data_IF_637060368909
#
_entry.id   IF_637060368909
#
_cell.length_a   1.000
_cell.length_b   1.000
_cell.length_c   1.000
_cell.angle_alpha   90.00
_cell.angle_beta   90.00
_cell.angle_gamma   90.00
#
_symmetry.space_group_name_H-M   'P 1'
#
loop_
_entity.id
_entity.type
_entity.pdbx_description
1 polymer ?
#
# COMPACT_ATOMS: atom_id res chain seq x y z
N UNK A 1 1.41 4.80 15.38
CA UNK A 1 0.08 4.99 15.46
C UNK A 1 -0.65 6.26 15.87
N UNK A 2 -1.77 6.53 15.18
CA UNK A 2 -2.48 7.52 14.78
C UNK A 2 -2.84 8.57 15.74
N UNK A 3 -2.73 8.30 17.45
CA UNK A 3 -2.07 8.67 18.37
C UNK A 3 -1.21 8.77 18.98
N UNK A 4 -0.03 8.92 18.20
CA UNK A 4 1.13 9.67 18.83
C UNK A 4 1.50 10.96 18.37
N UNK A 5 1.97 11.58 19.07
CA UNK A 5 2.39 12.61 18.67
C UNK A 5 3.29 13.12 17.54
N UNK A 6 3.75 12.09 17.32
CA UNK A 6 5.14 12.26 16.22
C UNK A 6 4.17 12.37 14.93
N UNK A 7 3.31 11.14 15.13
CA UNK A 7 2.22 10.89 14.15
C UNK A 7 2.17 12.04 12.65
N UNK A 8 2.05 11.93 11.47
CA UNK A 8 2.41 12.67 10.52
C UNK A 8 1.56 12.17 9.22
N UNK A 9 0.33 12.28 8.97
CA UNK A 9 -0.37 11.55 8.05
C UNK A 9 -0.27 11.88 6.65
N UNK A 10 0.25 12.78 6.79
CA UNK A 10 0.06 13.55 5.14
C UNK A 10 1.91 13.76 4.73
N UNK A 11 2.23 13.73 3.52
CA UNK A 11 3.38 13.74 2.99
C UNK A 11 3.49 14.91 2.18
N UNK A 12 3.32 16.44 2.65
CA UNK A 12 3.29 17.85 2.63
C UNK A 12 4.12 18.74 3.32
N UNK A 13 4.22 19.99 2.51
CA UNK A 13 4.81 20.89 3.79
C UNK A 13 6.50 20.91 2.72
N UNK A 14 7.57 21.75 3.57
CA UNK A 14 8.76 21.43 3.55
C UNK A 14 9.25 20.51 3.69
N UNK A 15 10.62 20.07 2.72
CA UNK A 15 11.40 18.92 3.36
C UNK A 15 11.41 18.22 4.52
N UNK A 16 11.74 18.96 5.62
CA UNK A 16 11.61 18.49 6.75
C UNK A 16 10.56 17.62 7.41
N UNK A 17 8.92 18.40 7.22
CA UNK A 17 8.10 18.07 7.14
C UNK A 17 7.60 16.81 6.78
N UNK A 18 8.06 16.84 5.35
CA UNK A 18 7.84 15.10 4.23
C UNK A 18 8.60 14.47 4.93
N UNK A 19 9.93 14.36 5.39
CA UNK A 19 10.94 13.19 5.96
C UNK A 19 10.08 12.95 7.42
N UNK A 20 9.64 13.97 8.06
CA UNK A 20 9.10 13.35 9.48
C UNK A 20 7.58 12.53 8.85
N UNK A 21 6.73 12.67 7.82
CA UNK A 21 5.68 11.92 7.39
C UNK A 21 6.24 11.17 6.61
N UNK A 22 7.32 10.77 6.14
CA UNK A 22 7.90 9.12 5.20
C UNK A 22 8.01 8.91 6.01
N UNK A 23 8.17 8.60 7.61
CA UNK A 23 8.66 7.55 8.45
C UNK A 23 7.63 7.19 9.72
N UNK A 24 6.46 8.21 9.74
CA UNK A 24 6.35 8.77 11.00
C UNK A 24 4.15 8.34 10.65
N UNK A 25 3.86 8.36 9.48
CA UNK A 25 2.40 8.07 9.35
C UNK A 25 2.15 7.96 7.80
N UNK A 26 3.04 7.93 6.45
CA UNK A 26 2.77 7.46 5.50
C UNK A 26 2.38 5.89 5.51
N UNK A 27 1.45 5.41 4.02
CA UNK A 27 1.85 3.84 3.96
C UNK A 27 2.22 3.66 2.80
N UNK A 28 2.97 2.43 3.11
CA UNK A 28 3.90 2.14 1.88
C UNK A 28 2.87 1.34 1.21
N UNK A 29 3.47 1.04 -0.38
CA UNK A 29 2.54 0.26 -0.99
C UNK A 29 3.25 -0.80 -1.00
N UNK A 30 4.46 -1.37 -1.08
CA UNK A 30 4.93 -3.08 -0.95
C UNK A 30 4.23 -3.62 0.19
N UNK A 31 4.04 -2.95 1.19
CA UNK A 31 3.45 -3.75 2.40
C UNK A 31 2.58 -4.67 2.19
N UNK A 32 1.29 -3.98 1.62
CA UNK A 32 0.33 -4.30 1.06
C UNK A 32 0.41 -6.17 0.61
N UNK A 33 1.33 -6.24 -0.28
CA UNK A 33 2.05 -7.82 -0.40
C UNK A 33 1.97 -8.45 0.55
N UNK A 34 2.96 -8.40 1.61
CA UNK A 34 2.78 -9.30 3.01
C UNK A 34 1.55 -9.13 4.03
N UNK A 35 0.90 -8.11 3.67
CA UNK A 35 -0.46 -8.04 4.28
C UNK A 35 -1.52 -9.03 3.70
N UNK A 36 -1.42 -9.29 2.26
CA UNK A 36 -2.36 -10.19 1.91
C UNK A 36 -1.84 -11.98 1.85
N UNK A 37 -0.58 -11.74 1.90
CA UNK A 37 0.36 -13.06 1.89
C UNK A 37 -0.31 -13.57 3.82
N UNK A 38 -0.23 -12.52 4.84
CA UNK A 38 -0.26 -12.86 6.02
C UNK A 38 -1.87 -13.17 6.27
N UNK A 39 -2.90 -12.59 5.31
CA UNK A 39 -4.08 -12.55 5.65
C UNK A 39 -4.66 -14.07 5.12
N UNK A 40 -3.96 -14.55 3.78
CA UNK A 40 -4.56 -15.72 3.37
C UNK A 40 -4.55 -16.76 4.31
N UNK A 41 -2.77 -16.93 4.64
CA UNK A 41 -2.42 -17.72 5.53
C UNK A 41 -3.09 -17.60 6.78
N UNK A 42 -3.12 -16.83 7.14
CA UNK A 42 -4.08 -16.74 8.74
C UNK A 42 -5.28 -17.58 8.86
N UNK A 43 -6.07 -17.42 7.48
CA UNK A 43 -7.43 -17.69 7.28
C UNK A 43 -7.05 -19.43 6.88
N UNK A 44 -5.97 -20.23 6.58
CA UNK A 44 -5.84 -21.40 6.37
C UNK A 44 -5.71 -21.50 4.88
N UNK A 45 -5.09 -20.73 4.29
CA UNK A 45 -5.18 -20.77 2.40
C UNK A 45 -7.03 -21.44 1.97
N UNK A 46 -7.55 -20.72 2.41
CA UNK A 46 -9.27 -21.26 1.91
C UNK A 46 -9.51 -20.15 0.60
N UNK A 47 -10.46 -21.32 -0.19
CA UNK A 47 -11.11 -20.52 -1.25
C UNK A 47 -11.43 -18.97 -1.00
N UNK A 48 -12.24 -19.29 0.06
CA UNK A 48 -12.82 -17.44 0.50
C UNK A 48 -11.78 -16.75 1.07
N UNK A 49 -10.65 -16.94 1.65
CA UNK A 49 -9.61 -16.39 2.41
C UNK A 49 -9.12 -15.51 0.87
N UNK A 50 -8.89 -16.63 -0.38
CA UNK A 50 -8.36 -15.63 -1.66
C UNK A 50 -9.41 -14.77 -2.12
N UNK A 51 -10.46 -15.09 -1.93
CA UNK A 51 -12.04 -13.99 -2.91
C UNK A 51 -11.55 -12.78 -1.73
N UNK A 52 -11.65 -13.08 -0.44
CA UNK A 52 -11.21 -11.56 0.22
C UNK A 52 -10.08 -11.04 0.00
N UNK A 53 -9.11 -11.80 0.00
CA UNK A 53 -8.10 -10.82 -0.21
C UNK A 53 -7.96 -10.37 -1.80
N UNK A 54 -9.06 -10.72 -2.35
CA UNK A 54 -8.60 -10.29 -4.08
C UNK A 54 -9.11 -8.74 -3.63
N UNK A 55 -11.02 -8.88 -3.20
CA UNK A 55 -11.40 -7.45 -2.45
C UNK A 55 -10.91 -6.57 -2.09
N UNK A 56 -9.61 -7.07 -1.39
CA UNK A 56 -8.71 -6.36 -0.60
C UNK A 56 -7.86 -5.57 -1.31
N UNK A 57 -7.47 -6.54 -2.45
CA UNK A 57 -6.79 -6.06 -3.51
C UNK A 57 -7.23 -4.66 -4.56
N UNK A 58 -8.18 -4.64 -4.87
CA UNK A 58 -9.52 -3.70 -5.73
C UNK A 58 -8.64 -2.32 -5.39
N UNK A 59 -8.35 -1.81 -4.71
CA UNK A 59 -8.23 -0.10 -4.59
C UNK A 59 -6.97 0.21 -5.11
N UNK A 60 -5.82 -1.08 -4.55
CA UNK A 60 -4.25 -1.08 -5.31
C UNK A 60 -4.40 -1.23 -6.92
N UNK A 61 -5.48 -2.14 -7.28
CA UNK A 61 -5.68 -2.60 -8.78
C UNK A 61 -5.93 -1.30 -9.44
N UNK A 62 -7.07 -0.92 -9.12
CA UNK A 62 -7.63 0.28 -9.42
C UNK A 62 -6.36 1.79 -9.63
N UNK A 63 -5.74 2.32 -8.75
CA UNK A 63 -4.48 2.76 -8.62
C UNK A 63 -3.49 2.79 -9.80
N UNK A 64 -3.36 1.29 -10.44
CA UNK A 64 -2.92 1.52 -11.99
C UNK A 64 -3.34 1.81 -12.85
N UNK A 65 -4.53 2.71 -12.77
CA UNK A 65 -4.89 3.70 -13.89
C UNK A 65 -4.43 5.29 -13.36
N UNK A 66 -4.32 5.62 -12.11
CA UNK A 66 -3.93 6.73 -11.83
C UNK A 66 -2.87 6.88 -11.45
N UNK A 67 -2.01 8.66 -11.59
CA UNK A 67 -1.16 8.74 -11.35
C UNK A 67 0.19 8.05 -12.92
N UNK A 68 0.46 7.06 -12.28
CA UNK A 68 1.38 6.20 -13.49
C UNK A 68 0.83 4.92 -14.36
N UNK A 69 0.07 5.06 -15.39
CA UNK A 69 -0.37 3.83 -15.88
C UNK A 69 0.18 2.57 -15.70
N UNK A 70 0.24 1.36 -15.08
CA UNK A 70 0.73 0.30 -14.83
C UNK A 70 1.47 0.28 -13.74
N UNK A 71 1.76 1.32 -13.40
CA UNK A 71 2.30 1.86 -11.62
C UNK A 71 2.27 1.78 -10.40
N UNK A 72 2.80 1.64 -9.72
CA UNK A 72 2.20 1.70 -8.16
C UNK A 72 3.18 2.86 -7.26
N UNK A 73 2.52 3.87 -6.82
CA UNK A 73 3.41 4.60 -5.92
C UNK A 73 4.30 3.88 -4.54
N UNK A 74 5.56 4.82 -4.28
CA UNK A 74 5.82 4.34 -3.25
C UNK A 74 5.41 4.09 -1.68
N UNK A 75 4.48 5.76 -1.49
CA UNK A 75 3.77 5.38 -0.28
C UNK A 75 2.91 6.51 -0.97
N UNK A 76 1.62 6.34 0.08
CA UNK A 76 0.33 7.29 0.38
C UNK A 76 0.41 7.87 1.57
N UNK A 77 -0.46 9.07 1.70
CA UNK A 77 -0.84 9.48 3.03
C UNK A 77 -1.82 8.69 3.88
N UNK A 78 -1.30 8.66 4.66
CA UNK A 78 -1.93 7.97 5.77
C UNK A 78 -3.28 8.26 6.51
N UNK A 79 -4.09 9.03 5.67
CA UNK A 79 -5.75 9.27 6.33
C UNK A 79 -5.68 10.10 4.75
N UNK A 80 -7.40 9.53 5.08
CA UNK A 80 -8.22 10.03 3.62
C UNK A 80 -7.91 11.46 3.11
N UNK A 81 -7.93 11.30 1.59
CA UNK A 81 -8.26 10.21 0.48
C UNK A 81 -7.08 9.17 0.40
N UNK A 82 -6.06 9.16 1.01
CA UNK A 82 -5.05 7.87 1.01
C UNK A 82 -4.29 8.70 -0.36
N UNK A 83 -4.14 9.74 -1.11
CA UNK A 83 -3.14 10.36 -1.80
C UNK A 83 -1.78 9.32 -2.12
N UNK A 84 -1.47 9.08 -3.09
CA UNK A 84 -0.32 8.77 -3.68
C UNK A 84 0.69 9.55 -3.78
N UNK A 85 1.88 9.27 -2.88
CA UNK A 85 2.86 10.57 -3.03
C UNK A 85 4.56 9.54 -3.55
N UNK A 86 5.29 10.47 -2.65
CA UNK A 86 6.44 10.21 -3.18
C UNK A 86 7.02 9.67 -4.67
N UNK A 87 7.75 8.70 -5.16
CA UNK A 87 7.90 8.07 -6.49
C UNK A 87 6.64 7.07 -7.21
N UNK A 88 6.06 8.06 -8.13
CA UNK A 88 4.93 7.41 -8.66
C UNK A 88 4.96 6.20 -9.32
N UNK A 89 5.79 5.55 -9.57
CA UNK A 89 6.51 4.24 -9.64
C UNK A 89 7.33 3.49 -8.78
N UNK A 90 7.24 2.84 -7.86
CA UNK A 90 8.26 2.45 -7.10
C UNK A 90 7.84 0.64 -7.66
N UNK A 91 9.67 -0.22 -7.81
CA UNK A 91 9.49 -1.09 -8.37
C UNK A 91 9.59 -2.24 -7.11
N UNK A 92 9.32 -1.76 -5.99
CA UNK A 92 9.02 -2.91 -4.72
C UNK A 92 7.37 -3.09 -4.66
N UNK A 93 6.98 -1.80 -4.89
CA UNK A 93 5.14 -1.64 -4.76
C UNK A 93 4.63 -2.66 -5.81
N UNK A 94 5.60 -2.55 -7.38
CA UNK A 94 4.92 -3.12 -8.31
C UNK A 94 4.73 -4.86 -8.16
N UNK A 95 6.37 -4.62 -7.89
CA UNK A 95 6.46 -6.54 -7.63
C UNK A 95 6.08 -7.11 -6.41
N UNK A 96 5.29 -6.44 -5.28
CA UNK A 96 4.96 -7.07 -4.17
C UNK A 96 3.61 -6.96 -4.68
N UNK A 97 2.70 -6.77 -5.54
CA UNK A 97 1.67 -6.34 -6.15
C UNK A 97 1.88 -7.94 -7.12
N UNK A 98 2.43 -7.88 -7.76
CA UNK A 98 2.29 -9.22 -8.68
C UNK A 98 2.47 -10.17 -8.33
N UNK A 99 3.28 -10.31 -6.65
CA UNK A 99 3.89 -11.74 -6.07
C UNK A 99 2.90 -12.15 -5.18
N UNK A 100 2.17 -11.12 -5.07
CA UNK A 100 1.05 -11.38 -3.84
C UNK A 100 -0.30 -11.98 -4.45
N UNK A 101 -0.08 -10.94 -5.70
CA UNK A 101 -1.66 -11.89 -6.43
C UNK A 101 -0.94 -13.41 -7.07
N UNK A 102 -0.10 -13.61 -7.93
CA UNK A 102 0.30 -14.54 -8.18
C UNK A 102 0.13 -16.16 -7.13
N UNK A 103 1.48 -15.36 -6.13
CA UNK A 103 1.69 -16.64 -4.77
C UNK A 103 -0.12 -16.88 -3.72
N UNK A 104 -1.01 -15.69 -3.77
CA UNK A 104 -2.07 -15.76 -3.07
C UNK A 104 -3.56 -15.85 -3.01
N UNK A 105 -3.53 -14.92 -4.67
CA UNK A 105 -4.76 -15.13 -5.53
C UNK A 105 -5.05 -16.52 -6.28
N UNK A 106 -4.60 -16.26 -7.35
CA UNK A 106 -3.88 -17.36 -7.94
C UNK A 106 -4.07 -18.93 -8.30
#
# INVERSE_FOLDING_TARGET
>A
PYHDERYKSQYIGRLIDRDKAYHMGTSWGYITGFFISAYVKTHGNTQSAKEDAALLLEPMIDHLNDGCLGGVAEIFDGSFPCTSRGCFSQAWSVAELIRCYYENII
#
